data_IF_546970692929
#
_entry.id   IF_546970692929
#
_cell.length_a   1.000
_cell.length_b   1.000
_cell.length_c   1.000
_cell.angle_alpha   90.00
_cell.angle_beta   90.00
_cell.angle_gamma   90.00
#
_symmetry.space_group_name_H-M   'P 1'
#
loop_
_entity.id
_entity.type
_entity.pdbx_description
1 polymer ?
#
# COMPACT_ATOMS: atom_id res chain seq x y z
N UNK A 1 8.21 10.90 8.24
CA UNK A 1 9.27 10.83 6.79
C UNK A 1 9.19 9.53 5.85
N UNK A 2 8.88 9.89 4.81
CA UNK A 2 8.49 8.80 3.93
C UNK A 2 9.82 8.24 3.42
N UNK A 3 9.47 6.69 3.60
CA UNK A 3 10.25 5.20 3.21
C UNK A 3 10.06 5.00 2.07
N UNK A 4 10.96 4.38 1.30
CA UNK A 4 10.19 3.49 0.04
C UNK A 4 11.52 2.34 0.00
N UNK A 5 11.05 1.09 -0.64
CA UNK A 5 10.77 -0.55 -0.86
C UNK A 5 10.81 -0.67 -1.75
N UNK A 6 12.08 -1.08 -3.01
CA UNK A 6 11.96 -1.61 -4.39
C UNK A 6 11.08 -3.48 -4.31
N UNK A 7 10.74 -3.47 -5.45
CA UNK A 7 9.78 -4.56 -5.34
C UNK A 7 9.70 -5.09 -6.66
N UNK A 8 10.49 -5.03 -7.57
CA UNK A 8 10.76 -5.19 -8.61
C UNK A 8 9.99 -4.54 -9.61
N UNK A 9 9.21 -4.80 -10.18
CA UNK A 9 8.48 -3.80 -11.10
C UNK A 9 7.44 -2.55 -10.97
N UNK A 10 7.37 -2.70 -9.37
CA UNK A 10 6.30 -2.15 -8.68
C UNK A 10 7.63 -1.74 -7.15
N UNK A 11 7.13 -0.30 -6.83
CA UNK A 11 7.56 0.10 -5.57
C UNK A 11 6.56 0.56 -4.32
N UNK A 12 7.03 -0.02 -3.23
CA UNK A 12 6.06 0.49 -1.70
C UNK A 12 6.73 1.95 -1.21
N UNK A 13 5.86 2.66 -0.81
CA UNK A 13 5.85 3.95 -0.21
C UNK A 13 5.09 3.76 1.29
N UNK A 14 5.43 4.13 2.28
CA UNK A 14 5.01 4.67 3.38
C UNK A 14 5.18 5.74 3.89
N UNK A 15 4.08 6.20 4.65
CA UNK A 15 4.56 7.81 5.71
C UNK A 15 3.52 7.26 6.61
N UNK A 16 3.65 8.40 7.97
CA UNK A 16 2.71 8.60 8.29
C UNK A 16 2.03 9.79 8.17
N UNK A 17 1.15 9.82 8.61
CA UNK A 17 -0.20 11.31 7.99
C UNK A 17 -0.77 11.51 9.13
N UNK A 18 -0.92 12.93 8.81
CA UNK A 18 -2.43 13.27 9.79
C UNK A 18 -3.28 14.25 8.37
N UNK A 19 -4.43 13.57 8.21
CA UNK A 19 -5.40 13.83 7.36
C UNK A 19 -7.10 14.06 7.62
N UNK A 20 -7.60 15.51 7.61
CA UNK A 20 -9.18 15.49 7.63
C UNK A 20 -9.38 14.63 8.91
N UNK A 21 -8.61 15.15 9.93
CA UNK A 21 -8.69 14.75 11.90
C UNK A 21 -8.99 13.33 12.19
N UNK A 22 -7.94 12.48 11.46
CA UNK A 22 -7.55 10.99 11.51
C UNK A 22 -5.82 11.08 11.13
N UNK A 23 -5.63 10.09 11.80
CA UNK A 23 -4.34 9.84 11.58
C UNK A 23 -3.50 7.94 11.38
N UNK A 24 -2.82 8.05 10.53
CA UNK A 24 -2.12 7.03 10.74
C UNK A 24 -1.27 6.42 9.12
N UNK A 25 -0.74 5.85 9.29
CA UNK A 25 0.16 5.32 8.06
C UNK A 25 -0.38 5.12 6.36
N UNK A 26 -0.15 6.10 5.88
CA UNK A 26 -0.44 5.79 4.09
C UNK A 26 0.59 4.42 3.49
N UNK A 27 0.38 3.50 3.28
CA UNK A 27 1.29 3.15 2.13
C UNK A 27 0.46 2.90 0.98
N UNK A 28 1.84 3.61 0.03
CA UNK A 28 1.20 2.99 -1.48
C UNK A 28 1.92 2.34 -1.89
N UNK A 29 1.49 1.76 -3.01
CA UNK A 29 2.15 0.88 -4.77
C UNK A 29 2.34 1.94 -5.27
N UNK A 30 3.64 1.82 -5.84
CA UNK A 30 4.12 2.78 -7.59
C UNK A 30 4.49 1.90 -8.64
N UNK A 31 4.05 2.46 -10.13
CA UNK A 31 4.80 1.82 -11.00
C UNK A 31 4.94 2.57 -11.61
N UNK A 32 6.15 2.70 -13.03
CA UNK A 32 6.22 3.04 -14.27
C UNK A 32 4.47 2.56 -15.17
N UNK A 33 3.93 3.73 -15.57
CA UNK A 33 3.16 3.47 -16.39
C UNK A 33 2.76 4.37 -17.64
N UNK A 34 3.13 4.08 -18.63
CA UNK A 34 3.88 4.89 -20.26
C UNK A 34 5.16 5.76 -19.81
N UNK A 35 6.30 5.68 -19.28
CA UNK A 35 7.56 5.82 -18.73
C UNK A 35 7.06 7.07 -17.87
N UNK A 36 6.22 6.93 -16.97
CA UNK A 36 5.82 8.07 -15.71
C UNK A 36 5.79 7.18 -14.63
N UNK A 37 6.24 7.59 -12.93
CA UNK A 37 5.56 6.64 -11.99
C UNK A 37 4.34 7.02 -11.44
N UNK A 38 3.49 6.34 -11.53
CA UNK A 38 2.32 6.59 -10.84
C UNK A 38 1.79 6.12 -9.97
N UNK A 39 1.43 6.26 -9.08
CA UNK A 39 0.26 5.66 -7.60
C UNK A 39 -0.57 4.76 -7.96
N UNK A 40 -0.80 3.64 -7.95
CA UNK A 40 -1.73 2.81 -8.66
C UNK A 40 -2.30 2.15 -7.35
N UNK A 41 -1.81 2.02 -6.14
CA UNK A 41 -2.92 1.69 -4.93
C UNK A 41 -2.64 2.48 -3.57
N UNK A 42 -3.86 3.01 -2.88
CA UNK A 42 -3.15 3.64 -1.43
C UNK A 42 -3.73 2.85 -0.14
N UNK A 43 -3.88 2.54 0.44
CA UNK A 43 -3.78 2.03 2.06
C UNK A 43 -3.63 2.85 2.54
N UNK A 44 -5.12 3.56 3.45
CA UNK A 44 -5.13 4.52 4.56
C UNK A 44 -5.20 3.79 5.65
N UNK A 45 -3.91 3.64 6.33
CA UNK A 45 -4.37 2.40 7.72
C UNK A 45 -4.59 3.56 8.50
N UNK A 46 -5.43 4.32 8.57
CA UNK A 46 -5.85 5.21 9.84
C UNK A 46 -6.62 4.79 10.85
N UNK A 47 -6.81 5.56 12.21
CA UNK A 47 -7.10 4.84 13.65
C UNK A 47 -8.02 5.12 13.55
N UNK A 48 -9.30 5.35 13.03
CA UNK A 48 -10.59 5.45 12.93
C UNK A 48 -11.56 5.41 11.94
N UNK A 49 -10.85 5.59 10.25
CA UNK A 49 -11.40 5.73 8.96
C UNK A 49 -10.22 4.59 8.01
N UNK A 50 -10.02 3.78 8.44
CA UNK A 50 -8.79 2.81 7.73
C UNK A 50 -9.74 2.78 6.59
N UNK A 51 -9.13 2.66 5.14
CA UNK A 51 -9.50 2.34 3.56
C UNK A 51 -8.41 2.24 2.99
N UNK A 52 -8.71 1.70 1.89
CA UNK A 52 -7.68 1.39 0.23
C UNK A 52 -8.62 2.19 -1.28
N UNK A 53 -7.65 2.33 -1.61
CA UNK A 53 -7.97 3.06 -2.99
C UNK A 53 -7.45 2.28 -4.36
N UNK A 54 -8.48 1.63 -5.38
CA UNK A 54 -7.81 1.17 -6.70
C UNK A 54 -7.71 2.86 -7.19
N UNK A 55 -6.42 2.23 -7.99
CA UNK A 55 -6.22 3.78 -9.13
C UNK A 55 -6.39 5.15 -8.23
N UNK A 56 -5.98 5.87 -7.44
CA UNK A 56 -6.24 7.18 -6.54
C UNK A 56 -5.71 8.53 -7.38
N UNK A 57 -5.18 8.22 -8.52
CA UNK A 57 -4.92 8.89 -9.54
C UNK A 57 -5.85 9.32 -10.52
N UNK A 58 -6.94 8.46 -10.61
CA UNK A 58 -7.60 8.23 -11.92
C UNK A 58 -9.08 7.80 -11.44
N UNK A 59 -9.23 6.51 -11.06
CA UNK A 59 -10.79 6.33 -10.77
C UNK A 59 -11.13 6.45 -9.15
N UNK A 60 -10.02 6.60 -8.17
CA UNK A 60 -10.05 6.90 -6.89
C UNK A 60 -11.05 5.92 -6.17
N UNK A 61 -11.57 4.89 -6.84
CA UNK A 61 -12.35 3.20 -6.12
C UNK A 61 -11.76 3.31 -4.85
N UNK A 62 -12.32 3.74 -3.79
CA UNK A 62 -12.49 3.74 -2.11
C UNK A 62 -13.27 2.33 -1.45
N UNK A 63 -12.38 1.87 -1.00
CA UNK A 63 -12.82 0.77 -0.41
C UNK A 63 -12.75 0.48 1.29
N UNK A 64 -13.98 0.57 1.99
CA UNK A 64 -13.49 0.81 3.30
C UNK A 64 -13.75 -0.48 4.00
N UNK A 65 -12.82 -0.40 4.94
CA UNK A 65 -11.98 -1.50 6.13
C UNK A 65 -12.80 -1.71 7.51
N UNK A 66 -14.01 -1.49 7.11
CA UNK A 66 -15.06 -1.47 8.51
C UNK A 66 -14.97 -2.40 9.66
N UNK A 67 -15.12 -1.71 10.99
CA UNK A 67 -14.29 -2.49 11.94
C UNK A 67 -12.90 -2.73 12.08
N UNK A 68 -12.37 -2.31 11.09
CA UNK A 68 -10.41 -2.64 11.26
C UNK A 68 -10.51 -1.17 12.42
N UNK A 69 -9.14 -1.06 13.41
CA UNK A 69 -8.75 -0.27 13.40
C UNK A 69 -6.80 -0.04 12.96
N UNK A 70 -6.57 1.07 13.16
CA UNK A 70 -4.87 1.01 12.34
C UNK A 70 -4.14 -0.32 12.71
N UNK A 71 -4.15 -0.71 13.40
CA UNK A 71 -3.01 -1.93 13.41
C UNK A 71 -3.30 -3.46 13.11
N UNK A 72 -4.63 -3.52 12.45
CA UNK A 72 -5.78 -4.68 11.83
C UNK A 72 -5.83 -4.15 10.67
N UNK A 73 -5.80 -2.91 9.86
CA UNK A 73 -5.35 -2.53 8.85
C UNK A 73 -4.12 -2.33 8.41
N UNK A 74 -3.22 -2.48 8.76
CA UNK A 74 -2.05 -2.77 8.74
C UNK A 74 -1.52 -3.77 8.29
N UNK A 75 -1.69 -5.00 9.41
CA UNK A 75 -1.88 -6.69 9.24
C UNK A 75 -2.52 -7.10 8.04
N UNK A 76 -3.57 -6.20 7.74
CA UNK A 76 -4.43 -6.95 6.35
C UNK A 76 -3.46 -6.21 5.31
N UNK A 77 -3.36 -5.21 5.12
CA UNK A 77 -2.47 -4.54 3.95
C UNK A 77 -0.87 -5.36 3.76
N UNK A 78 -0.59 -5.59 4.43
CA UNK A 78 0.41 -6.12 4.32
C UNK A 78 -0.26 -8.00 3.93
N UNK A 79 -1.16 -8.56 4.33
CA UNK A 79 -1.10 -9.63 3.70
C UNK A 79 -1.43 -9.51 2.41
N UNK A 80 -2.36 -8.61 2.07
CA UNK A 80 -2.91 -8.26 0.22
C UNK A 80 -1.73 -8.11 -0.03
N UNK A 81 -0.75 -6.87 0.55
CA UNK A 81 0.68 -6.66 -0.85
C UNK A 81 1.38 -8.16 -0.97
N UNK A 82 1.48 -9.03 -0.09
CA UNK A 82 2.26 -10.13 0.12
C UNK A 82 1.56 -11.79 -1.19
N UNK A 83 0.39 -11.65 -0.96
CA UNK A 83 -0.30 -12.30 -1.49
C UNK A 83 -1.61 -12.13 -2.58
N UNK A 84 -1.86 -11.12 -2.55
CA UNK A 84 -3.17 -10.80 -3.51
C UNK A 84 -2.67 -9.28 -4.42
N UNK A 85 -1.08 -9.01 -4.59
CA UNK A 85 -1.05 -7.23 -5.34
C UNK A 85 -1.29 -7.71 -6.67
N UNK A 86 -1.22 -9.23 -7.54
CA UNK A 86 -1.45 -9.18 -8.59
C UNK A 86 -2.85 -9.19 -9.09
N UNK A 87 -3.65 -9.75 -8.60
CA UNK A 87 -5.35 -9.58 -8.22
C UNK A 87 -5.56 -8.09 -8.14
N UNK A 88 -4.93 -7.26 -7.45
CA UNK A 88 -5.17 -6.21 -6.77
C UNK A 88 -5.31 -5.03 -8.09
N UNK A 89 -3.73 -5.09 -8.51
CA UNK A 89 -3.52 -4.10 -9.81
C UNK A 89 -4.26 -4.53 -10.76
N UNK A 90 -4.71 -5.57 -11.33
CA UNK A 90 -5.75 -6.23 -12.60
C UNK A 90 -7.33 -5.51 -11.97
N UNK A 91 -7.25 -5.78 -10.59
CA UNK A 91 -8.92 -4.77 -10.54
C UNK A 91 -8.53 -3.05 -10.57
N UNK A 92 -7.55 -2.95 -9.91
CA UNK A 92 -6.76 -1.24 -10.15
C UNK A 92 -6.84 -0.84 -11.94
N UNK A 93 -7.31 -1.81 -12.85
CA UNK A 93 -6.65 -1.60 -13.82
C UNK A 93 -5.23 -1.58 -14.69
N UNK A 94 -4.14 -1.88 -14.10
CA UNK A 94 -3.04 -1.92 -14.52
C UNK A 94 -2.59 -3.71 -14.79
N UNK A 95 -3.70 -4.32 -15.36
CA UNK A 95 -2.80 -5.86 -15.57
C UNK A 95 -1.42 -6.08 -16.31
N UNK A 96 -1.17 -5.42 -17.09
CA UNK A 96 0.45 -5.26 -18.03
C UNK A 96 1.54 -4.83 -16.77
N UNK A 97 0.98 -4.17 -15.67
CA UNK A 97 2.06 -4.14 -14.31
C UNK A 97 1.64 -5.65 -13.41
N UNK A 98 0.61 -5.80 -13.84
CA UNK A 98 0.38 -7.33 -12.56
C UNK A 98 1.19 -8.31 -13.11
N UNK A 99 1.10 -8.26 -14.21
CA UNK A 99 1.81 -9.87 -15.25
C UNK A 99 3.22 -9.34 -15.16
N UNK A 100 3.66 -8.06 -14.62
CA UNK A 100 5.13 -7.56 -14.37
C UNK A 100 5.79 -8.01 -12.97
N UNK A 101 4.40 -8.57 -11.95
CA UNK A 101 5.01 -8.20 -10.74
C UNK A 101 5.82 -9.87 -10.42
N UNK A 102 6.74 -9.52 -9.17
CA UNK A 102 7.80 -10.59 -8.68
C UNK A 102 7.38 -11.08 -7.62
N UNK A 103 6.96 -12.36 -7.37
CA UNK A 103 6.43 -12.18 -5.63
C UNK A 103 6.89 -12.52 -4.91
N UNK A 104 8.55 -13.09 -5.27
CA UNK A 104 9.21 -12.93 -4.32
C UNK A 104 10.61 -11.92 -3.93
N UNK A 105 10.16 -10.81 -4.99
CA UNK A 105 10.88 -9.30 -4.38
C UNK A 105 9.55 -8.61 -3.73
N UNK A 106 8.64 -8.86 -3.74
CA UNK A 106 7.33 -7.81 -3.63
C UNK A 106 7.28 -9.06 -1.97
N UNK A 107 7.43 -10.15 -1.63
CA UNK A 107 7.49 -10.32 -0.34
C UNK A 107 8.66 -9.96 0.43
N UNK A 108 9.66 -9.62 0.01
CA UNK A 108 10.91 -9.42 0.27
C UNK A 108 10.63 -7.79 1.17
N UNK A 109 10.10 -7.09 0.22
CA UNK A 109 9.85 -6.17 0.40
C UNK A 109 8.63 -5.26 1.49
N UNK A 110 7.61 -6.41 1.51
CA UNK A 110 6.64 -6.50 2.18
C UNK A 110 7.31 -6.39 3.80
N UNK A 111 7.94 -7.40 3.86
CA UNK A 111 9.09 -8.31 5.19
C UNK A 111 10.24 -6.79 5.63
N UNK A 112 10.34 -6.00 4.88
CA UNK A 112 11.26 -4.80 5.27
C UNK A 112 10.30 -3.37 5.48
N UNK A 113 9.27 -3.66 4.94
CA UNK A 113 8.11 -2.75 5.36
C UNK A 113 7.37 -2.80 6.98
N UNK A 114 7.15 -4.42 7.00
CA UNK A 114 6.88 -4.57 8.28
C UNK A 114 7.80 -4.05 9.34
N UNK A 115 8.94 -4.52 9.35
CA UNK A 115 10.04 -4.48 10.18
C UNK A 115 10.20 -2.62 10.31
N UNK A 116 9.95 -1.72 9.21
CA UNK A 116 9.93 -0.60 9.51
C UNK A 116 8.58 0.27 10.12
N UNK A 117 7.58 -0.54 10.11
CA UNK A 117 6.20 -0.06 10.88
C UNK A 117 6.32 -0.61 12.27
N UNK A 118 6.94 -1.80 12.49
CA UNK A 118 7.42 -2.32 14.31
C UNK A 118 7.69 -1.43 14.81
N UNK A 119 8.96 -0.84 14.24
CA UNK A 119 10.35 -0.27 14.57
C UNK A 119 9.21 1.28 14.87
N UNK A 120 8.46 1.79 14.45
CA UNK A 120 8.06 3.08 13.89
C UNK A 120 6.54 3.33 15.32
N UNK A 121 6.25 2.20 15.12
CA UNK A 121 4.97 1.79 16.84
C UNK A 121 5.56 1.68 17.55
N UNK A 122 6.52 0.67 17.81
CA UNK A 122 7.43 0.67 19.22
C UNK A 122 7.96 2.08 19.59
N UNK A 123 8.10 2.64 19.05
CA UNK A 123 8.62 4.19 19.11
C UNK A 123 7.75 5.37 19.56
N UNK A 124 6.56 5.38 19.62
CA UNK A 124 5.48 6.00 19.19
C UNK A 124 4.74 6.15 20.46
#
# INVERSE_FOLDING_TARGET
MQRTFEAGNVWLTVEYRHFGGDEGFDIRVYADVNGSPRQILRFDCFKYQPHYHYDPLGRDERVELAGYGMSDAILWTLKQLAYHLPEMLTQAGYPDVAAGVQPEAVRRAVGELEQHLTAALSSA
#
